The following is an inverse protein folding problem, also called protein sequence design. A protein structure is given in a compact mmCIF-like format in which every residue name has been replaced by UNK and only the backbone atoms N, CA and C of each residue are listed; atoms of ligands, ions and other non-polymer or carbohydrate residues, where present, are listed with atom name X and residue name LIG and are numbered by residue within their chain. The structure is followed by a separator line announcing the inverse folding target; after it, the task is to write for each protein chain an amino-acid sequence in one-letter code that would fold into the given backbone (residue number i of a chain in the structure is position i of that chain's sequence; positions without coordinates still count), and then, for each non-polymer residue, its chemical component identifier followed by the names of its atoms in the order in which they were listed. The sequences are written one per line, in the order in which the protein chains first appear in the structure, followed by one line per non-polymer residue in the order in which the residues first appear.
data_IF_813079110766
#
_entry.id   IF_813079110766
#
_cell.length_a   1.000
_cell.length_b   1.000
_cell.length_c   1.000
_cell.angle_alpha   90.00
_cell.angle_beta   90.00
_cell.angle_gamma   90.00
#
_symmetry.space_group_name_H-M   'P 1'
#
loop_
_entity.id
_entity.type
_entity.pdbx_description
1 polymer ?
#
# COMPACT_ATOMS: atom_id res chain seq x y z
N UNK A 1 -26.14 -45.82 -34.01
CA UNK A 1 -25.21 -46.29 -32.86
C UNK A 1 -24.52 -44.51 -32.53
N UNK A 2 -24.68 -44.33 -31.74
CA UNK A 2 -24.06 -43.25 -30.54
C UNK A 2 -23.59 -44.12 -29.42
N UNK A 3 -22.98 -43.83 -28.40
CA UNK A 3 -22.19 -42.59 -27.61
C UNK A 3 -20.65 -42.71 -27.34
N UNK A 4 -19.68 -41.49 -26.86
CA UNK A 4 -19.35 -41.18 -25.62
C UNK A 4 -18.25 -40.29 -26.32
N UNK A 5 -19.06 -38.79 -25.99
CA UNK A 5 -19.28 -38.13 -24.76
C UNK A 5 -17.54 -38.04 -24.36
N UNK A 6 -17.32 -36.49 -23.74
CA UNK A 6 -16.40 -35.96 -23.08
C UNK A 6 -14.74 -35.96 -23.34
N UNK A 7 -14.17 -35.06 -23.65
CA UNK A 7 -12.84 -35.05 -23.57
C UNK A 7 -12.98 -33.33 -22.95
N UNK A 8 -13.59 -32.62 -21.54
CA UNK A 8 -13.98 -31.84 -21.71
C UNK A 8 -12.55 -31.57 -20.34
N UNK A 9 -12.17 -30.53 -20.33
CA UNK A 9 -11.39 -29.65 -19.41
C UNK A 9 -9.67 -29.76 -19.54
N UNK A 10 -9.03 -29.17 -20.41
CA UNK A 10 -7.61 -28.86 -20.80
C UNK A 10 -7.35 -28.13 -19.40
N UNK A 11 -7.16 -28.57 -17.76
CA UNK A 11 -6.75 -27.67 -16.91
C UNK A 11 -5.65 -28.29 -16.55
N UNK A 12 -4.40 -27.05 -16.82
CA UNK A 12 -2.65 -27.24 -16.58
C UNK A 12 -2.55 -26.55 -16.83
N UNK A 13 -2.62 -24.89 -17.13
CA UNK A 13 -1.64 -23.90 -17.01
C UNK A 13 -1.99 -23.35 -16.01
N UNK A 14 -1.05 -23.79 -15.12
CA UNK A 14 -0.61 -22.61 -13.52
C UNK A 14 0.36 -21.12 -14.06
N UNK A 15 -0.74 -20.66 -14.70
CA UNK A 15 -0.30 -19.35 -14.93
C UNK A 15 -0.07 -18.97 -13.54
N UNK A 16 0.84 -18.75 -12.99
CA UNK A 16 1.69 -18.06 -12.26
C UNK A 16 1.44 -16.66 -12.28
N UNK A 17 0.06 -15.90 -12.54
CA UNK A 17 -0.31 -14.80 -12.65
C UNK A 17 -0.68 -14.34 -11.05
N UNK A 18 -0.05 -13.45 -10.34
CA UNK A 18 -0.25 -12.58 -9.60
C UNK A 18 -1.69 -12.79 -9.55
N UNK A 19 -2.55 -13.09 -8.25
CA UNK A 19 -3.68 -13.13 -7.48
C UNK A 19 -4.48 -12.03 -7.40
N UNK A 20 -5.24 -12.03 -8.45
CA UNK A 20 -5.55 -10.58 -8.84
C UNK A 20 -6.98 -9.65 -7.86
N UNK A 21 -7.24 -10.92 -6.65
CA UNK A 21 -7.75 -10.72 -5.86
C UNK A 21 -6.75 -10.05 -4.69
N UNK A 22 -5.77 -10.02 -5.03
CA UNK A 22 -4.82 -9.37 -3.85
C UNK A 22 -3.78 -8.34 -4.14
N UNK A 23 -3.80 -7.65 -5.70
CA UNK A 23 -2.77 -6.88 -6.07
C UNK A 23 -3.49 -6.72 -7.03
N UNK A 24 -3.19 -5.39 -7.14
CA UNK A 24 -3.65 -4.04 -8.16
C UNK A 24 -5.09 -3.23 -8.04
N UNK A 25 -5.69 -2.68 -9.01
CA UNK A 25 -6.99 -1.75 -8.69
C UNK A 25 -8.15 -2.54 -8.07
N UNK A 26 -7.80 -3.93 -9.00
CA UNK A 26 -9.72 -4.63 -8.52
C UNK A 26 -9.44 -5.22 -7.55
N UNK A 27 -8.41 -5.17 -6.08
CA UNK A 27 -8.26 -5.68 -5.15
C UNK A 27 -8.78 -4.40 -4.15
N UNK A 28 -8.43 -2.85 -4.77
CA UNK A 28 -9.43 -1.55 -4.06
C UNK A 28 -10.65 -1.53 -3.60
N UNK A 29 -10.90 -1.75 -2.41
CA UNK A 29 -11.91 -1.61 -2.03
C UNK A 29 -12.21 0.08 -1.98
N UNK A 30 -13.17 1.14 -1.31
CA UNK A 30 -13.95 2.44 -1.20
C UNK A 30 -13.13 2.41 0.34
N UNK A 31 -11.99 3.24 0.54
CA UNK A 31 -11.02 3.73 1.43
C UNK A 31 -12.17 4.03 2.68
N UNK A 32 -12.27 3.39 3.53
CA UNK A 32 -13.51 3.89 4.54
C UNK A 32 -12.78 4.37 6.00
N UNK A 33 -11.47 4.70 5.90
CA UNK A 33 -10.67 4.72 7.54
C UNK A 33 -10.87 6.16 8.36
N UNK A 34 -10.33 7.36 6.95
CA UNK A 34 -10.24 8.49 7.05
C UNK A 34 -11.94 9.19 7.39
N UNK A 35 -12.58 8.77 7.01
CA UNK A 35 -14.02 8.72 7.66
C UNK A 35 -14.31 8.16 8.76
N UNK A 36 -13.84 6.82 9.45
CA UNK A 36 -14.08 6.06 10.67
C UNK A 36 -13.42 7.34 11.64
N UNK A 37 -12.39 7.53 11.21
CA UNK A 37 -11.09 8.29 11.61
C UNK A 37 -11.92 9.61 12.16
N UNK A 38 -12.68 10.68 10.79
CA UNK A 38 -12.99 11.98 11.10
C UNK A 38 -13.99 11.64 12.15
N UNK A 39 -15.33 11.06 12.13
CA UNK A 39 -16.28 10.17 12.87
C UNK A 39 -16.04 10.39 14.53
N UNK A 40 -14.85 9.12 14.48
CA UNK A 40 -14.38 9.14 15.79
C UNK A 40 -13.73 10.22 16.80
N UNK A 41 -13.33 11.22 16.10
CA UNK A 41 -12.60 12.09 16.61
C UNK A 41 -13.78 13.33 16.65
N UNK A 42 -14.74 13.70 15.69
CA UNK A 42 -15.85 14.36 16.07
C UNK A 42 -16.61 13.93 17.74
N UNK A 43 -16.97 12.60 17.46
CA UNK A 43 -17.91 12.29 18.61
C UNK A 43 -16.88 12.06 20.24
N UNK A 44 -15.72 11.95 20.04
CA UNK A 44 -14.91 11.59 21.48
C UNK A 44 -13.66 12.32 21.22
N UNK A 45 -13.29 13.23 20.35
CA UNK A 45 -12.28 13.80 20.15
C UNK A 45 -11.73 15.09 21.27
N UNK A 46 -11.03 15.27 22.29
CA UNK A 46 -10.47 16.46 22.79
C UNK A 46 -10.12 18.00 21.95
N UNK A 47 -9.26 17.37 21.03
CA UNK A 47 -8.67 18.45 20.58
C UNK A 47 -8.80 18.82 18.82
N UNK A 48 -8.86 19.56 18.30
CA UNK A 48 -9.29 20.02 17.17
C UNK A 48 -8.64 19.35 16.04
N UNK A 49 -9.70 18.58 14.90
CA UNK A 49 -9.01 17.61 13.72
C UNK A 49 -7.63 17.87 13.10
N UNK A 50 -7.18 19.50 13.22
CA UNK A 50 -5.46 20.35 12.71
C UNK A 50 -5.02 19.96 13.92
N UNK A 51 -5.09 19.93 15.01
CA UNK A 51 -4.17 19.92 15.99
C UNK A 51 -3.84 18.58 16.41
N UNK A 52 -4.59 17.21 15.57
CA UNK A 52 -4.46 15.93 15.86
C UNK A 52 -3.32 15.99 13.95
N UNK A 53 -3.97 16.54 13.09
CA UNK A 53 -2.86 16.17 11.81
C UNK A 53 -1.94 16.78 12.09
N UNK A 54 -1.52 17.72 12.48
CA UNK A 54 -0.59 18.70 12.64
C UNK A 54 1.13 17.75 12.96
N UNK A 55 0.90 16.76 13.97
CA UNK A 55 2.36 15.56 14.30
C UNK A 55 2.52 14.72 12.62
N UNK A 56 1.43 14.59 12.35
CA UNK A 56 1.78 13.47 11.00
C UNK A 56 2.54 14.51 9.96
N UNK A 57 1.58 15.64 9.81
CA UNK A 57 1.72 16.58 8.56
C UNK A 57 3.43 16.59 8.14
N UNK A 58 3.76 17.25 9.65
CA UNK A 58 5.19 17.72 10.00
C UNK A 58 6.54 16.08 9.86
N UNK A 59 6.23 15.02 9.95
CA UNK A 59 6.43 13.65 9.84
C UNK A 59 6.49 13.60 8.58
N UNK A 60 5.50 14.01 7.68
CA UNK A 60 6.01 13.91 6.33
C UNK A 60 6.28 14.85 5.17
N UNK A 61 6.52 15.91 5.70
CA UNK A 61 7.14 17.36 5.60
C UNK A 61 9.08 16.73 5.97
N UNK A 62 9.14 16.72 6.97
CA UNK A 62 10.13 16.58 7.90
C UNK A 62 10.76 15.41 7.20
N UNK A 63 9.91 14.42 7.37
CA UNK A 63 10.14 12.78 7.52
C UNK A 63 11.56 12.19 8.59
N UNK A 64 10.91 11.11 8.59
CA UNK A 64 11.68 10.05 9.89
C UNK A 64 12.25 8.79 9.63
N UNK A 65 13.38 8.44 10.12
CA UNK A 65 14.38 7.66 9.97
C UNK A 65 13.20 6.50 9.80
N UNK A 66 14.02 5.46 9.20
CA UNK A 66 13.46 3.96 8.41
C UNK A 66 13.86 3.22 9.47
N UNK A 67 12.70 2.88 10.50
CA UNK A 67 13.34 1.33 11.91
C UNK A 67 12.94 0.00 10.98
N UNK A 68 13.35 -0.59 11.65
CA UNK A 68 13.79 -1.91 11.31
C UNK A 68 12.07 -2.28 10.64
N UNK A 69 10.83 -2.41 10.88
CA UNK A 69 9.80 -3.44 10.79
C UNK A 69 9.49 -2.27 9.56
N UNK A 70 9.65 -1.42 9.42
CA UNK A 70 9.49 -0.86 7.92
C UNK A 70 10.30 -1.28 6.86
N UNK A 71 12.06 -1.14 7.00
CA UNK A 71 12.87 -1.74 5.94
C UNK A 71 12.55 -3.62 5.81
N UNK A 72 11.69 -4.06 6.93
CA UNK A 72 11.73 -5.37 6.39
C UNK A 72 10.35 -5.43 5.49
N UNK A 73 9.21 -4.88 6.04
CA UNK A 73 8.21 -4.39 4.84
C UNK A 73 7.94 -3.89 3.66
N UNK A 74 9.16 -2.97 3.18
CA UNK A 74 9.68 -2.50 2.33
C UNK A 74 10.48 -3.26 1.18
N UNK A 75 11.33 -4.31 2.19
CA UNK A 75 12.12 -5.29 1.11
C UNK A 75 11.55 -6.27 0.51
N UNK A 76 10.21 -6.87 1.67
CA UNK A 76 9.27 -8.12 1.37
C UNK A 76 8.28 -7.73 0.04
N UNK A 77 8.11 -6.32 0.04
CA UNK A 77 6.98 -5.89 -1.16
C UNK A 77 7.77 -4.99 -2.25
N UNK A 78 8.67 -5.07 -2.32
CA UNK A 78 9.53 -4.06 -2.95
C UNK A 78 9.41 -4.99 -4.84
N UNK A 79 8.93 -5.75 -5.14
CA UNK A 79 8.78 -6.47 -5.65
C UNK A 79 7.35 -5.94 -6.46
N UNK A 80 6.80 -6.05 -5.81
CA UNK A 80 5.21 -5.13 -6.30
C UNK A 80 4.84 -3.88 -6.15
N UNK A 81 5.65 -2.97 -5.56
CA UNK A 81 6.05 -1.63 -5.04
C UNK A 81 6.43 -1.06 -6.20
N UNK A 82 8.07 -1.54 -6.93
CA UNK A 82 8.53 -1.38 -7.87
C UNK A 82 7.69 -1.38 -9.43
N UNK A 83 6.94 -2.63 -9.68
CA UNK A 83 5.85 -2.51 -10.44
C UNK A 83 4.78 -1.41 -11.06
N UNK A 84 4.57 -0.72 -9.64
CA UNK A 84 3.23 0.27 -9.76
C UNK A 84 3.82 1.29 -9.72
N UNK A 85 5.65 1.64 -9.44
CA UNK A 85 6.05 2.53 -9.24
C UNK A 85 6.57 3.69 -10.11
N UNK A 86 5.53 4.55 -11.13
CA UNK A 86 5.39 5.72 -12.25
C UNK A 86 6.69 6.37 -11.66
N UNK A 87 7.67 5.90 -11.15
CA UNK A 87 8.77 7.28 -11.01
C UNK A 87 8.29 8.47 -9.77
N UNK A 88 6.84 8.10 -9.64
CA UNK A 88 6.64 9.75 -8.57
C UNK A 88 6.40 8.94 -7.18
N UNK A 89 6.91 7.96 -6.71
CA UNK A 89 6.95 7.19 -5.70
C UNK A 89 8.60 7.49 -5.46
N UNK A 90 8.97 8.82 -4.76
CA UNK A 90 9.81 8.59 -4.22
C UNK A 90 10.70 7.92 -2.83
N UNK A 91 9.64 7.16 -2.64
CA UNK A 91 9.79 5.85 -1.43
C UNK A 91 10.84 5.20 -1.56
N UNK A 92 11.56 4.57 -2.94
CA UNK A 92 12.07 3.70 -3.58
C UNK A 92 13.48 4.49 -4.47
N UNK A 93 13.43 5.96 -4.36
CA UNK A 93 14.68 6.30 -5.58
C UNK A 93 15.93 6.29 -4.87
N UNK A 94 16.60 5.11 -5.06
CA UNK A 94 18.40 5.30 -5.02
C UNK A 94 18.32 4.29 -3.65
N UNK A 95 17.50 2.81 -3.80
CA UNK A 95 17.37 1.12 -2.98
C UNK A 95 16.30 1.40 -2.34
N UNK A 96 15.68 0.68 -1.97
CA UNK A 96 15.17 0.17 -0.46
C UNK A 96 15.42 0.66 0.81
N UNK A 97 15.15 1.96 0.91
CA UNK A 97 15.77 2.84 1.72
C UNK A 97 16.54 2.64 2.66
N UNK A 98 17.97 2.48 3.14
CA UNK A 98 18.69 1.74 3.60
C UNK A 98 18.33 1.96 5.27
N UNK A 99 18.34 0.42 6.19
CA UNK A 99 17.88 1.06 7.53
C UNK A 99 18.57 2.23 8.43
N UNK A 100 17.86 3.02 8.23
CA UNK A 100 18.15 4.29 9.36
C UNK A 100 18.18 5.51 7.75
N UNK A 101 18.06 5.56 6.50
CA UNK A 101 17.79 6.58 6.14
C UNK A 101 17.11 7.89 6.43
N UNK A 102 16.54 8.54 5.79
CA UNK A 102 15.61 9.36 6.13
C UNK A 102 14.24 9.41 4.90
N UNK A 103 12.99 8.96 5.49
CA UNK A 103 11.94 8.59 4.63
C UNK A 103 11.15 9.97 4.50
N UNK A 104 10.86 10.57 3.08
CA UNK A 104 10.61 12.20 2.98
C UNK A 104 9.52 11.95 2.63
N UNK A 105 7.40 12.52 2.99
CA UNK A 105 6.92 12.32 1.77
C UNK A 105 5.54 13.17 1.91
N UNK A 106 6.33 14.05 1.26
CA UNK A 106 5.79 15.74 0.83
C UNK A 106 4.49 15.81 0.31
N UNK A 107 4.08 14.54 -1.05
CA UNK A 107 2.65 14.41 -1.54
C UNK A 107 1.55 14.07 -0.26
N UNK A 108 1.41 13.56 0.96
CA UNK A 108 1.09 13.16 2.32
C UNK A 108 1.08 14.57 2.96
N UNK A 109 1.96 15.59 2.87
CA UNK A 109 1.90 16.55 3.75
C UNK A 109 0.78 17.83 3.72
N UNK A 110 -0.32 17.33 3.32
CA UNK A 110 -1.65 18.12 2.44
C UNK A 110 -2.72 17.98 3.56
#
# INVERSE_FOLDING_TARGET
MQPNLFYLWSWGSSNSGARRDRVGHLASGVPGAMAGLAEAQRKYGRLTLAQVMAPAIRLAEEGFSVYSSLWRSLRSDSAVITRFADGTYSLLEDRPSRRGSRLVQTDLAV
#
